data_IF_113549132027
#
_entry.id   IF_113549132027
#
_cell.length_a   1.000
_cell.length_b   1.000
_cell.length_c   1.000
_cell.angle_alpha   90.00
_cell.angle_beta   90.00
_cell.angle_gamma   90.00
#
_symmetry.space_group_name_H-M   'P 1'
#
loop_
_entity.id
_entity.type
_entity.pdbx_description
1 polymer ?
#
# COMPACT_ATOMS: atom_id res chain seq x y z
N UNK A 1 26.18 6.91 14.81
CA UNK A 1 26.22 6.17 16.03
C UNK A 1 25.65 5.05 15.72
N UNK A 2 25.53 4.20 16.38
CA UNK A 2 25.15 2.46 16.31
C UNK A 2 23.99 1.84 15.94
N UNK A 3 23.04 2.79 16.72
CA UNK A 3 21.21 2.94 16.02
C UNK A 3 20.63 4.20 16.51
N UNK A 4 19.86 4.65 15.45
CA UNK A 4 18.30 5.72 15.81
C UNK A 4 17.79 4.88 16.52
N UNK A 5 16.90 5.57 17.35
CA UNK A 5 15.87 5.08 18.16
C UNK A 5 14.45 6.42 17.66
N UNK A 6 13.56 6.14 17.87
CA UNK A 6 12.46 6.60 17.23
C UNK A 6 10.87 6.33 18.09
N UNK A 7 11.03 6.99 19.64
CA UNK A 7 10.40 6.83 20.17
C UNK A 7 8.80 7.40 20.12
N UNK A 8 7.67 6.42 19.90
CA UNK A 8 6.28 6.92 19.54
C UNK A 8 5.10 5.77 20.71
N UNK A 9 3.94 6.39 20.75
CA UNK A 9 2.89 5.88 21.39
C UNK A 9 2.20 4.77 20.93
N UNK A 10 3.23 3.77 20.18
CA UNK A 10 2.92 2.18 19.58
C UNK A 10 3.99 1.10 19.97
N UNK A 11 3.68 0.21 20.50
CA UNK A 11 4.78 -0.86 20.47
C UNK A 11 5.73 -1.77 19.43
N UNK A 12 6.09 -0.22 18.25
CA UNK A 12 6.09 -0.74 17.23
C UNK A 12 5.32 -0.68 15.88
N UNK A 13 6.21 -1.53 14.65
CA UNK A 13 5.50 -1.80 13.53
C UNK A 13 4.33 -2.79 13.76
N UNK A 14 2.86 -2.59 13.80
CA UNK A 14 1.98 -3.63 13.63
C UNK A 14 1.89 -4.46 12.22
N UNK A 15 1.14 -5.29 12.08
CA UNK A 15 0.40 -6.21 11.42
C UNK A 15 -0.71 -5.81 10.68
N UNK A 16 -1.06 -4.47 11.69
CA UNK A 16 -2.12 -3.54 10.85
C UNK A 16 -2.45 -2.38 11.44
N UNK A 17 -3.14 -1.88 11.38
CA UNK A 17 -4.03 -0.76 11.88
C UNK A 17 -4.55 -0.94 13.36
N UNK A 18 -4.31 -0.92 14.54
CA UNK A 18 -4.84 -1.26 15.61
C UNK A 18 -6.56 -1.11 15.59
N UNK A 19 -6.84 0.79 15.05
CA UNK A 19 -7.81 1.13 14.77
C UNK A 19 -8.99 0.02 14.39
N UNK A 20 -8.11 -0.60 13.20
CA UNK A 20 -9.09 -1.85 12.39
C UNK A 20 -9.35 -2.94 12.71
N UNK A 21 -8.01 -3.27 13.16
CA UNK A 21 -7.75 -4.75 13.91
C UNK A 21 -7.44 -4.96 14.77
N UNK A 22 -8.65 -5.31 15.87
CA UNK A 22 -7.75 -5.08 17.06
C UNK A 22 -6.80 -6.29 17.66
N UNK A 23 -6.45 -7.32 17.19
CA UNK A 23 -5.60 -8.24 17.54
C UNK A 23 -4.30 -8.56 16.77
N UNK A 24 -4.02 -6.85 16.61
CA UNK A 24 -2.45 -7.06 15.74
C UNK A 24 -1.41 -7.09 16.53
N UNK A 25 -0.49 -8.11 16.11
CA UNK A 25 1.15 -8.37 16.23
C UNK A 25 1.57 -7.36 15.78
N UNK A 26 3.09 -7.45 16.73
CA UNK A 26 4.29 -6.65 17.09
C UNK A 26 5.05 -6.81 16.05
N UNK A 27 5.32 -6.70 14.74
CA UNK A 27 7.11 -7.37 13.64
C UNK A 27 7.94 -6.94 14.24
N UNK A 28 8.55 -7.62 14.66
CA UNK A 28 9.42 -7.24 15.48
C UNK A 28 11.07 -7.14 14.34
N UNK A 29 11.25 -7.51 12.73
CA UNK A 29 12.23 -7.40 11.94
C UNK A 29 11.55 -7.17 11.15
N UNK A 30 12.02 -5.94 10.14
CA UNK A 30 11.30 -5.01 8.80
C UNK A 30 13.03 -4.52 8.51
N UNK A 31 12.85 -5.23 6.58
CA UNK A 31 13.50 -4.55 5.91
C UNK A 31 13.47 -2.75 5.81
N UNK A 32 14.17 -2.14 5.45
CA UNK A 32 14.56 -0.40 4.68
C UNK A 32 13.66 -0.47 3.80
N UNK A 33 13.20 -1.59 2.72
CA UNK A 33 12.58 -1.45 1.37
C UNK A 33 10.69 -2.00 1.93
N UNK A 34 10.96 -2.97 2.73
CA UNK A 34 9.25 -3.31 3.49
C UNK A 34 8.91 -2.18 4.08
N UNK A 35 9.59 -1.46 5.16
CA UNK A 35 9.32 -0.28 5.93
C UNK A 35 9.42 0.97 4.80
N UNK A 36 9.86 1.33 3.77
CA UNK A 36 9.75 1.98 2.74
C UNK A 36 8.04 1.92 1.98
N UNK A 37 7.98 0.21 1.55
CA UNK A 37 6.75 -0.13 0.61
C UNK A 37 5.57 0.20 1.79
N UNK A 38 5.66 0.04 2.79
CA UNK A 38 4.59 0.13 3.99
C UNK A 38 4.32 1.42 3.97
N UNK A 39 4.85 2.43 4.21
CA UNK A 39 4.84 3.70 4.25
C UNK A 39 4.28 4.15 3.26
N UNK A 40 4.49 3.84 1.71
CA UNK A 40 4.22 4.50 0.43
C UNK A 40 2.69 3.97 -0.05
N UNK A 41 2.20 2.68 0.89
CA UNK A 41 1.19 2.09 0.75
C UNK A 41 -0.07 2.17 1.62
N UNK A 42 0.44 2.90 2.78
CA UNK A 42 -0.37 3.68 4.08
C UNK A 42 0.37 3.47 5.44
N UNK A 43 0.75 2.48 5.73
CA UNK A 43 1.44 2.67 6.97
C UNK A 43 1.78 4.10 7.98
N UNK A 44 1.03 4.17 9.12
CA UNK A 44 1.43 5.70 9.05
C UNK A 44 2.99 5.63 10.55
N UNK A 45 3.62 4.38 10.23
CA UNK A 45 4.32 4.45 11.47
C UNK A 45 5.75 4.99 11.36
N UNK A 46 6.74 5.02 10.27
CA UNK A 46 7.43 5.94 9.63
C UNK A 46 7.53 6.93 8.11
N UNK A 47 8.17 7.42 8.20
CA UNK A 47 7.94 8.62 6.63
C UNK A 47 9.53 7.80 5.89
N UNK A 48 9.00 7.60 5.23
CA UNK A 48 10.14 7.31 3.98
C UNK A 48 11.78 7.99 4.57
N UNK A 49 11.23 9.43 4.30
CA UNK A 49 12.54 10.70 4.13
C UNK A 49 13.01 10.39 5.54
N UNK A 50 12.27 9.87 6.67
CA UNK A 50 12.91 10.21 7.68
C UNK A 50 14.34 8.79 8.15
N UNK A 51 13.99 7.36 7.45
CA UNK A 51 14.66 6.82 7.78
C UNK A 51 15.88 6.85 6.18
N UNK A 52 15.54 7.15 5.19
CA UNK A 52 16.91 7.80 4.35
C UNK A 52 17.62 7.50 4.84
N UNK A 53 18.25 8.66 5.63
CA UNK A 53 19.73 8.66 6.10
C UNK A 53 20.65 7.69 6.94
N UNK A 54 19.22 7.10 7.37
CA UNK A 54 20.22 5.80 8.64
C UNK A 54 20.35 4.68 7.42
N UNK A 55 19.50 4.15 6.53
CA UNK A 55 19.74 3.44 5.67
C UNK A 55 20.69 3.28 4.56
N UNK A 56 21.44 4.46 3.70
CA UNK A 56 22.62 5.05 3.57
C UNK A 56 23.69 4.67 4.09
N UNK A 57 23.71 4.83 5.79
CA UNK A 57 25.05 4.48 6.41
C UNK A 57 24.88 3.05 7.15
N UNK A 58 23.28 2.61 6.73
CA UNK A 58 23.59 1.22 7.59
C UNK A 58 22.90 1.18 8.80
N UNK A 59 22.67 2.07 9.49
CA UNK A 59 22.31 2.01 10.98
C UNK A 59 20.90 1.65 11.41
N UNK A 60 20.76 1.00 12.39
CA UNK A 60 19.19 0.28 12.48
C UNK A 60 18.63 1.20 12.93
N UNK A 61 17.29 1.56 12.82
CA UNK A 61 16.18 2.23 13.40
C UNK A 61 15.60 1.71 13.99
N UNK A 62 15.47 1.74 15.48
CA UNK A 62 14.22 0.94 16.63
C UNK A 62 13.25 1.79 16.98
N UNK A 63 11.97 1.37 16.45
CA UNK A 63 10.57 1.82 16.43
C UNK A 63 10.45 1.34 18.37
N UNK A 64 9.99 2.35 19.40
CA UNK A 64 9.95 2.07 20.62
C UNK A 64 8.63 3.18 21.12
N UNK A 65 8.09 2.01 22.34
CA UNK A 65 6.97 2.75 22.57
C UNK A 65 7.90 4.08 24.27
N UNK A 66 7.32 4.97 23.94
CA UNK A 66 7.57 6.42 25.22
C UNK A 66 6.69 5.40 26.53
N UNK A 67 5.22 4.90 26.60
CA UNK A 67 4.48 4.66 27.01
C UNK A 67 4.93 3.25 27.77
N UNK A 68 5.27 2.12 26.99
CA UNK A 68 5.98 0.95 27.59
C UNK A 68 7.31 0.72 27.27
N UNK A 69 8.58 1.06 27.90
CA UNK A 69 10.14 0.79 27.84
C UNK A 69 10.47 -0.11 27.68
N UNK A 70 9.52 -1.25 28.00
CA UNK A 70 9.73 -2.88 28.67
C UNK A 70 9.66 -3.45 27.36
N UNK A 71 8.29 -3.01 25.93
CA UNK A 71 8.55 -3.35 24.95
C UNK A 71 9.92 -3.44 24.26
N UNK A 72 9.91 -4.37 23.66
CA UNK A 72 11.02 -4.41 22.41
C UNK A 72 11.14 -3.67 21.18
N UNK A 73 9.93 -3.11 20.53
CA UNK A 73 9.76 -2.59 19.47
C UNK A 73 9.91 -3.23 18.22
N UNK A 74 10.17 -2.65 17.35
CA UNK A 74 10.58 -2.80 15.75
C UNK A 74 11.95 -2.62 15.74
N UNK A 75 12.44 -3.46 14.72
CA UNK A 75 14.01 -2.97 14.57
C UNK A 75 13.94 -3.04 12.85
N UNK A 76 14.06 -2.16 12.27
CA UNK A 76 14.61 -1.68 10.54
C UNK A 76 15.88 -1.76 10.32
N UNK A 77 16.09 -2.25 9.52
CA UNK A 77 17.63 -2.95 8.93
C UNK A 77 17.98 -3.18 7.96
N UNK A 78 19.19 -3.75 6.99
CA UNK A 78 19.14 -4.10 6.06
C UNK A 78 19.15 -5.82 5.73
N UNK A 79 19.13 -6.16 6.80
CA UNK A 79 18.46 -7.62 7.48
C UNK A 79 17.03 -7.88 6.74
N UNK A 80 16.97 -8.95 5.95
CA UNK A 80 16.24 -9.40 5.09
C UNK A 80 15.31 -10.51 5.41
N UNK A 81 14.17 -10.46 5.92
CA UNK A 81 13.42 -11.95 6.76
C UNK A 81 12.19 -12.19 5.60
N UNK A 82 12.66 -12.96 4.82
CA UNK A 82 11.65 -13.35 3.51
C UNK A 82 10.38 -14.52 4.04
N UNK A 83 10.20 -14.28 5.36
CA UNK A 83 9.56 -15.94 6.18
C UNK A 83 7.94 -15.21 6.02
N UNK A 84 7.54 -14.65 6.03
CA UNK A 84 6.36 -14.19 5.72
C UNK A 84 5.76 -12.76 5.46
N UNK A 85 4.53 -12.71 5.34
CA UNK A 85 3.33 -11.55 5.18
C UNK A 85 3.57 -10.61 6.23
N UNK A 86 3.86 -9.00 6.53
CA UNK A 86 4.49 -8.27 7.71
C UNK A 86 3.32 -7.68 8.10
N UNK A 87 2.37 -6.96 7.29
CA UNK A 87 1.62 -6.09 7.62
C UNK A 87 0.37 -5.77 6.43
N UNK A 88 -0.69 -5.64 6.96
CA UNK A 88 -1.89 -5.25 6.02
C UNK A 88 -2.04 -3.71 6.56
N UNK A 89 -2.20 -2.64 4.99
CA UNK A 89 -2.23 -1.47 5.03
C UNK A 89 -3.13 -1.10 4.43
N UNK A 90 -4.26 -0.44 4.99
CA UNK A 90 -6.01 -0.36 4.29
C UNK A 90 -5.75 2.16 3.74
N UNK A 91 -5.99 2.09 3.40
CA UNK A 91 -6.29 3.71 2.51
C UNK A 91 -7.86 3.06 2.13
N UNK A 92 -8.43 4.24 3.23
CA UNK A 92 -10.59 3.91 2.87
C UNK A 92 -10.46 5.27 1.99
N UNK A 93 -10.01 6.56 1.32
CA UNK A 93 -10.42 7.51 0.62
C UNK A 93 -9.20 7.34 -0.67
N UNK A 94 -10.42 6.72 -1.73
CA UNK A 94 -9.49 6.54 -3.06
C UNK A 94 -10.09 6.81 -4.00
N UNK A 95 -10.02 7.63 -4.72
CA UNK A 95 -10.08 7.90 -6.38
C UNK A 95 -9.79 7.35 -7.10
N UNK A 96 -10.60 6.68 -7.76
CA UNK A 96 -10.48 6.03 -8.79
C UNK A 96 -11.16 5.86 -9.86
N UNK A 97 -10.01 6.18 -11.26
CA UNK A 97 -10.01 6.59 -12.72
C UNK A 97 -10.38 5.41 -13.36
N UNK A 98 -10.91 5.15 -14.29
CA UNK A 98 -10.64 4.52 -15.16
C UNK A 98 -10.95 5.27 -16.36
N UNK A 99 -9.99 5.19 -17.58
CA UNK A 99 -9.59 6.19 -18.42
C UNK A 99 -9.47 5.19 -19.51
N UNK A 100 -10.35 5.32 -20.69
CA UNK A 100 -10.44 4.42 -22.20
C UNK A 100 -9.95 5.09 -22.92
N UNK A 101 -9.62 4.79 -23.93
CA UNK A 101 -9.40 5.46 -25.39
C UNK A 101 -10.31 4.32 -26.37
N UNK A 102 -10.99 5.28 -27.22
CA UNK A 102 -12.03 4.50 -28.53
C UNK A 102 -10.98 4.54 -28.81
N UNK A 103 -9.70 5.35 -29.68
CA UNK A 103 -8.81 4.75 -31.09
C UNK A 103 -7.72 4.06 -30.29
N UNK A 104 -6.97 3.60 -31.05
CA UNK A 104 -5.59 2.64 -30.69
C UNK A 104 -4.71 3.60 -30.64
N UNK A 105 -4.70 3.95 -30.20
CA UNK A 105 -3.09 5.51 -29.73
C UNK A 105 -2.03 4.66 -29.37
N UNK A 106 -1.72 3.42 -28.89
CA UNK A 106 -0.81 2.71 -28.41
C UNK A 106 -0.42 3.10 -26.66
N UNK A 107 -0.40 2.34 -26.11
CA UNK A 107 -0.10 1.94 -24.65
C UNK A 107 0.64 3.18 -24.53
N UNK A 108 1.64 3.67 -24.41
CA UNK A 108 3.03 4.69 -24.39
C UNK A 108 2.56 5.65 -24.38
N UNK A 109 1.72 6.14 -25.52
CA UNK A 109 0.86 7.41 -25.93
C UNK A 109 -0.17 7.56 -24.85
N UNK A 110 -0.93 6.61 -24.23
CA UNK A 110 -1.79 6.79 -23.30
C UNK A 110 -1.51 7.12 -22.02
N UNK A 111 -0.36 6.44 -21.58
CA UNK A 111 0.41 6.51 -20.63
C UNK A 111 0.95 7.84 -20.58
N UNK A 112 1.83 8.10 -20.98
CA UNK A 112 2.09 9.61 -21.27
C UNK A 112 0.96 10.20 -20.82
N UNK A 113 0.02 10.48 -21.80
CA UNK A 113 -0.99 11.85 -21.74
C UNK A 113 -1.76 11.78 -20.05
N UNK A 114 -1.79 10.01 -19.17
CA UNK A 114 -2.62 10.29 -18.33
C UNK A 114 -1.68 10.89 -16.97
N UNK A 115 -0.24 10.85 -17.12
CA UNK A 115 1.22 10.74 -16.33
C UNK A 115 1.10 11.98 -16.16
N UNK A 116 1.59 12.70 -17.07
CA UNK A 116 1.88 14.01 -17.66
C UNK A 116 0.64 14.83 -17.25
N UNK A 117 -0.52 15.01 -17.45
CA UNK A 117 -1.75 15.14 -16.59
C UNK A 117 -1.98 15.24 -15.31
N UNK A 118 -1.20 14.30 -14.90
CA UNK A 118 -1.20 13.82 -12.58
C UNK A 118 -0.03 15.03 -12.55
N UNK A 119 1.12 15.05 -13.33
CA UNK A 119 2.31 15.63 -12.94
C UNK A 119 2.30 17.41 -13.01
N UNK A 120 1.32 17.85 -14.09
CA UNK A 120 1.07 19.10 -14.10
C UNK A 120 0.15 19.34 -13.57
N UNK A 121 -1.04 18.26 -13.11
CA UNK A 121 -2.37 19.23 -12.08
C UNK A 121 -1.37 18.98 -10.34
N UNK A 122 -0.11 18.27 -10.47
CA UNK A 122 0.64 18.57 -8.88
C UNK A 122 -0.63 16.98 -8.22
N UNK A 123 -1.42 15.79 -9.14
CA UNK A 123 -1.68 14.89 -8.34
C UNK A 123 -0.69 13.77 -8.32
N UNK A 124 -0.74 12.94 -7.08
CA UNK A 124 0.00 11.82 -6.83
C UNK A 124 -0.81 10.23 -6.76
N UNK A 125 -0.77 9.83 -7.71
CA UNK A 125 -1.24 8.63 -8.03
C UNK A 125 -0.32 7.62 -7.38
N UNK A 126 -1.43 6.47 -6.99
CA UNK A 126 -0.99 5.05 -6.14
C UNK A 126 -0.77 4.25 -6.90
N UNK A 127 -1.49 3.53 -7.65
CA UNK A 127 -1.14 2.57 -8.24
C UNK A 127 -1.75 2.80 -9.86
N UNK A 128 -1.31 2.05 -10.61
CA UNK A 128 -2.03 2.21 -12.20
C UNK A 128 -1.70 0.17 -12.73
N UNK A 129 -2.97 0.46 -13.50
CA UNK A 129 -2.59 -0.75 -14.34
C UNK A 129 -3.10 0.00 -15.77
N UNK A 130 -2.28 -0.92 -16.33
CA UNK A 130 -2.80 -0.49 -18.47
C UNK A 130 -2.71 -1.86 -19.51
N UNK A 131 -3.53 -1.40 -20.25
CA UNK A 131 -3.86 -2.15 -21.16
C UNK A 131 -3.94 -1.36 -22.89
N UNK A 132 -4.07 -1.95 -23.64
CA UNK A 132 -3.62 -1.18 -24.91
C UNK A 132 -5.10 -0.48 -24.85
N UNK A 133 -5.90 -0.26 -24.69
CA UNK A 133 -7.28 1.06 -24.62
C UNK A 133 -7.69 1.59 -23.86
N UNK A 134 -6.95 1.29 -22.39
CA UNK A 134 -7.31 1.79 -20.77
C UNK A 134 -6.19 1.94 -20.28
N UNK A 135 -6.41 2.47 -19.29
CA UNK A 135 -5.39 3.23 -18.01
C UNK A 135 -6.37 3.23 -16.79
N UNK A 136 -5.93 2.59 -15.71
CA UNK A 136 -6.17 2.22 -14.53
C UNK A 136 -5.38 3.17 -13.29
N UNK A 137 -5.85 3.65 -12.81
CA UNK A 137 -5.20 4.68 -11.61
C UNK A 137 -6.24 4.62 -10.52
N UNK A 138 -5.34 4.87 -8.88
CA UNK A 138 -5.67 5.10 -7.91
C UNK A 138 -4.70 6.58 -7.40
N UNK A 139 -5.86 6.83 -6.55
CA UNK A 139 -5.02 8.49 -5.76
C UNK A 139 -6.04 8.77 -4.75
N UNK A 140 -5.03 9.56 -3.42
CA UNK A 140 -6.18 9.97 -2.33
C UNK A 140 -7.47 11.01 -2.88
N UNK A 141 -8.26 10.33 -2.35
CA UNK A 141 -9.10 11.84 -2.45
C UNK A 141 -8.97 13.19 -1.99
N UNK A 142 -9.11 14.04 -2.69
CA UNK A 142 -9.46 15.13 -2.54
C UNK A 142 -8.60 15.99 -2.79
N UNK A 143 -7.40 15.49 -3.51
CA UNK A 143 -6.37 16.23 -4.23
C UNK A 143 -6.33 17.62 -4.92
N UNK A 144 -6.39 18.60 -4.58
CA UNK A 144 -6.50 20.19 -5.03
C UNK A 144 -6.31 19.83 -6.85
N UNK A 145 -5.45 19.46 -7.58
CA UNK A 145 -5.38 19.27 -8.56
C UNK A 145 -6.45 17.89 -9.31
N UNK A 146 -7.04 17.36 -8.89
CA UNK A 146 -7.36 16.30 -9.49
C UNK A 146 -8.76 16.87 -10.56
N UNK A 147 -9.30 17.93 -10.62
CA UNK A 147 -10.32 18.62 -11.52
C UNK A 147 -9.38 18.80 -12.87
N UNK A 148 -8.83 19.65 -12.65
CA UNK A 148 -7.82 20.03 -14.15
C UNK A 148 -7.30 18.57 -14.22
N UNK A 149 -6.65 17.66 -14.01
CA UNK A 149 -6.09 16.38 -14.44
C UNK A 149 -7.41 15.46 -15.18
N UNK A 150 -8.55 15.58 -14.14
CA UNK A 150 -9.54 14.93 -14.94
C UNK A 150 -9.90 15.87 -16.19
N UNK A 151 -10.04 17.31 -16.60
CA UNK A 151 -10.64 18.14 -17.52
C UNK A 151 -9.71 18.24 -18.65
N UNK A 152 -8.03 17.76 -18.53
CA UNK A 152 -7.18 17.53 -19.39
C UNK A 152 -7.42 16.58 -20.19
N UNK A 153 -7.35 15.39 -19.05
CA UNK A 153 -7.78 13.80 -19.88
C UNK A 153 -9.32 13.82 -20.69
N UNK A 154 -10.15 14.18 -20.09
CA UNK A 154 -11.29 14.82 -20.59
C UNK A 154 -11.40 14.97 -22.09
N UNK A 155 -10.44 15.97 -22.60
CA UNK A 155 -10.14 16.11 -24.18
C UNK A 155 -9.46 15.53 -25.06
N UNK A 156 -9.61 14.08 -24.18
CA UNK A 156 -8.66 13.16 -25.40
C UNK A 156 -9.49 11.43 -25.33
N UNK A 157 -10.08 11.24 -23.86
CA UNK A 157 -10.43 10.15 -23.67
C UNK A 157 -11.48 10.45 -22.76
N UNK A 158 -12.33 9.11 -22.49
CA UNK A 158 -13.65 8.60 -21.64
C UNK A 158 -12.73 8.45 -20.51
N UNK A 159 -13.27 9.40 -19.25
CA UNK A 159 -12.96 9.35 -18.14
C UNK A 159 -14.10 8.50 -17.37
N UNK A 160 -14.19 8.02 -16.45
CA UNK A 160 -15.14 7.59 -15.34
C UNK A 160 -14.30 7.81 -14.23
N UNK A 161 -14.73 8.50 -13.14
CA UNK A 161 -14.27 8.90 -12.06
C UNK A 161 -15.01 7.29 -10.99
N UNK A 162 -14.71 7.03 -10.21
CA UNK A 162 -15.08 5.83 -9.20
C UNK A 162 -14.87 6.51 -7.70
N UNK A 163 -15.84 7.05 -7.22
CA UNK A 163 -15.45 7.22 -6.03
C UNK A 163 -15.82 5.87 -4.83
N UNK A 164 -15.62 6.37 -3.34
CA UNK A 164 -16.04 5.32 -2.33
C UNK A 164 -15.39 3.77 -2.45
N UNK A 165 -13.99 4.35 -3.02
CA UNK A 165 -12.96 3.03 -2.91
C UNK A 165 -12.40 3.20 -1.91
N UNK A 166 -11.76 1.76 -1.89
CA UNK A 166 -10.68 1.88 -0.63
C UNK A 166 -9.98 1.03 -1.33
N UNK A 167 -8.42 0.82 -0.91
CA UNK A 167 -7.26 -0.17 -1.30
C UNK A 167 -6.52 -0.41 0.06
N UNK A 168 -6.49 -1.79 -0.28
CA UNK A 168 -5.57 -2.59 0.83
C UNK A 168 -4.66 -2.98 0.28
N UNK A 169 -3.42 -3.46 0.85
CA UNK A 169 -2.24 -4.02 0.30
C UNK A 169 -1.22 -5.15 1.55
N UNK A 170 -0.93 -5.76 1.24
CA UNK A 170 -0.20 -6.95 1.89
C UNK A 170 0.92 -6.77 1.82
N UNK A 171 1.85 -6.74 2.54
CA UNK A 171 3.55 -6.23 2.87
C UNK A 171 4.05 -6.96 3.18
N UNK A 172 5.12 -7.63 2.80
CA UNK A 172 6.21 -8.39 3.31
C UNK A 172 7.04 -8.96 2.03
N UNK A 173 8.21 -8.75 2.12
CA UNK A 173 9.80 -9.73 1.27
C UNK A 173 9.09 -11.28 0.87
N UNK A 174 8.84 -11.42 -0.43
CA UNK A 174 8.61 -12.89 -1.05
C UNK A 174 7.29 -13.89 -0.34
N UNK A 175 6.54 -12.83 0.32
CA UNK A 175 5.42 -13.40 0.94
C UNK A 175 4.47 -14.65 0.34
N UNK A 176 4.54 -14.20 -0.79
CA UNK A 176 3.68 -15.28 -2.00
C UNK A 176 4.46 -16.78 -2.11
N UNK A 177 5.73 -16.53 -2.04
CA UNK A 177 6.47 -17.32 -2.32
C UNK A 177 6.71 -18.64 -0.70
N UNK A 178 6.52 -17.56 0.08
CA UNK A 178 6.59 -18.14 1.64
C UNK A 178 5.23 -19.08 2.20
N UNK A 179 4.24 -18.33 1.35
CA UNK A 179 2.83 -18.57 1.43
C UNK A 179 1.78 -19.62 0.60
N UNK A 180 2.38 -20.32 0.49
CA UNK A 180 1.82 -21.11 -0.83
C UNK A 180 -0.03 -21.32 -0.51
N UNK A 181 -0.96 -20.81 -1.80
CA UNK A 181 -2.25 -21.20 -1.38
C UNK A 181 -2.96 -19.47 -1.20
N UNK A 182 -1.71 -18.83 -0.68
CA UNK A 182 -2.71 -17.33 0.29
C UNK A 182 -3.32 -16.66 -0.69
N UNK A 183 -3.06 -16.41 -2.27
CA UNK A 183 -3.75 -15.58 -2.89
C UNK A 183 -5.11 -16.17 -3.01
N UNK A 184 -5.47 -17.67 -3.35
CA UNK A 184 -6.35 -18.07 -3.18
C UNK A 184 -7.62 -18.08 -2.41
N UNK A 185 -6.79 -18.06 -0.99
CA UNK A 185 -7.09 -17.82 0.47
C UNK A 185 -7.84 -16.27 0.40
N UNK A 186 -7.00 -15.23 -0.03
CA UNK A 186 -7.72 -14.17 0.12
C UNK A 186 -9.05 -13.58 -1.27
N UNK A 187 -8.40 -14.20 -2.55
CA UNK A 187 -9.34 -13.90 -3.52
C UNK A 187 -11.02 -14.88 -3.13
N UNK A 188 -10.77 -15.86 -2.46
CA UNK A 188 -12.64 -16.40 -1.33
C UNK A 188 -13.43 -15.31 -0.50
N UNK A 189 -12.44 -14.11 0.33
CA UNK A 189 -12.62 -13.52 1.02
C UNK A 189 -12.91 -11.61 0.18
N UNK A 190 -12.92 -11.84 -0.78
CA UNK A 190 -12.80 -10.46 -1.66
C UNK A 190 -14.32 -10.41 -1.67
N UNK A 191 -15.04 -9.26 -1.66
CA UNK A 191 -16.43 -9.02 -2.49
C UNK A 191 -16.52 -8.97 -4.07
N UNK A 192 -17.51 -9.32 -4.47
CA UNK A 192 -17.74 -9.36 -6.12
C UNK A 192 -16.96 -8.64 -7.37
N UNK A 193 -16.96 -7.35 -6.56
CA UNK A 193 -15.97 -5.99 -7.48
C UNK A 193 -14.92 -6.03 -6.66
N UNK A 194 -13.49 -6.10 -7.33
CA UNK A 194 -12.36 -6.05 -7.47
C UNK A 194 -12.18 -5.22 -8.32
N UNK A 195 -11.43 -3.78 -8.80
CA UNK A 195 -11.35 -3.09 -9.51
C UNK A 195 -9.89 -3.01 -9.83
N UNK A 196 -9.08 -2.83 -9.25
CA UNK A 196 -7.94 -3.53 -9.04
C UNK A 196 -7.27 -4.41 -8.56
N UNK A 197 -6.15 -5.23 -9.01
CA UNK A 197 -5.25 -5.93 -8.93
C UNK A 197 -3.79 -5.58 -8.89
N UNK A 198 -2.59 -5.47 -8.25
CA UNK A 198 -1.46 -5.17 -8.28
C UNK A 198 -0.57 -5.72 -7.98
N UNK A 199 0.67 -6.07 -7.99
CA UNK A 199 1.90 -6.82 -7.02
C UNK A 199 3.13 -5.79 -7.76
N UNK A 200 3.58 -5.34 -6.80
CA UNK A 200 4.53 -4.68 -7.09
C UNK A 200 5.94 -5.50 -7.81
N UNK A 201 6.73 -4.65 -8.65
CA UNK A 201 7.60 -5.24 -9.01
C UNK A 201 8.59 -6.59 -8.55
N UNK A 202 9.05 -6.19 -7.23
CA UNK A 202 9.73 -6.81 -6.45
C UNK A 202 9.23 -7.93 -5.45
N UNK A 203 8.29 -7.93 -5.64
CA UNK A 203 6.83 -9.02 -5.15
C UNK A 203 7.16 -8.91 -3.67
N UNK A 204 7.15 -7.38 -3.39
CA UNK A 204 7.05 -6.86 -1.86
C UNK A 204 5.92 -6.41 -1.26
N UNK A 205 4.61 -6.58 -2.38
CA UNK A 205 3.58 -5.87 -1.82
C UNK A 205 2.46 -6.66 -2.94
N UNK A 206 1.08 -6.91 -2.40
CA UNK A 206 -0.44 -7.09 -3.74
C UNK A 206 -1.19 -6.17 -3.03
N UNK A 207 -1.79 -5.60 -3.66
CA UNK A 207 -2.91 -4.37 -3.68
C UNK A 207 -4.09 -4.96 -4.32
N UNK A 208 -4.54 -4.43 -3.71
CA UNK A 208 -6.03 -4.95 -4.23
C UNK A 208 -7.18 -3.27 -4.19
N UNK A 209 -7.92 -3.36 -4.74
CA UNK A 209 -9.08 -1.78 -5.12
C UNK A 209 -10.64 -2.45 -4.92
N UNK A 210 -11.06 -2.21 -3.83
CA UNK A 210 -12.17 -2.76 -4.18
C UNK A 210 -13.44 -1.42 -3.39
N UNK A 211 -14.59 -1.75 -3.10
CA UNK A 211 -15.64 -1.03 -2.85
C UNK A 211 -15.60 -0.39 -0.72
N UNK A 212 -15.21 0.28 -1.00
CA UNK A 212 -14.70 1.28 1.01
C UNK A 212 -15.67 0.44 1.57
N UNK A 213 -16.87 -0.41 1.15
CA UNK A 213 -17.92 -0.59 2.61
C UNK A 213 -17.48 -1.80 2.84
N UNK A 214 -16.43 -2.65 2.13
CA UNK A 214 -16.48 -4.32 2.41
C UNK A 214 -14.76 -3.38 3.14
N UNK A 215 -13.87 -2.91 2.86
CA UNK A 215 -12.95 -3.12 2.79
C UNK A 215 -12.10 -3.26 4.27
N UNK A 216 -13.04 -3.10 5.58
CA UNK A 216 -12.52 -3.46 6.85
C UNK A 216 -12.94 -4.52 7.12
N UNK A 217 -14.24 -5.14 6.82
CA UNK A 217 -14.38 -6.86 7.17
C UNK A 217 -13.46 -7.48 6.18
N UNK A 218 -12.81 -6.89 4.85
CA UNK A 218 -11.84 -7.95 4.37
C UNK A 218 -10.50 -7.98 5.02
N UNK A 219 -10.04 -6.66 5.22
CA UNK A 219 -8.54 -6.61 6.16
C UNK A 219 -8.79 -7.25 7.30
N UNK A 220 -9.51 -7.58 8.33
CA UNK A 220 -10.25 -8.18 9.04
C UNK A 220 -9.70 -9.94 9.00
N UNK A 221 -10.94 -10.22 8.10
CA UNK A 221 -10.81 -11.60 7.55
C UNK A 221 -8.99 -12.26 7.01
N UNK A 222 -8.80 -11.04 6.42
CA UNK A 222 -7.33 -11.46 5.45
C UNK A 222 -6.25 -11.42 6.89
N UNK A 223 -6.31 -10.80 7.64
CA UNK A 223 -5.18 -10.41 8.76
C UNK A 223 -5.32 -11.87 9.93
N UNK A 224 -6.40 -12.21 10.27
CA UNK A 224 -6.85 -13.95 10.50
C UNK A 224 -6.42 -15.02 9.86
N UNK A 225 -6.66 -14.88 8.83
CA UNK A 225 -5.88 -16.38 7.90
C UNK A 225 -4.59 -15.77 7.61
N UNK A 226 -3.50 -14.59 8.24
CA UNK A 226 -1.90 -14.04 7.73
C UNK A 226 -1.48 -14.63 8.95
N UNK A 227 -2.29 -14.38 10.41
CA UNK A 227 -1.98 -13.91 11.52
C UNK A 227 -2.64 -15.18 12.94
N UNK A 228 -2.98 -16.54 12.21
CA UNK A 228 -3.78 -16.98 12.90
C UNK A 228 -3.27 -16.97 14.21
N UNK A 229 -4.73 -16.99 15.21
CA UNK A 229 -4.33 -16.86 16.66
C UNK A 229 -3.84 -18.06 17.44
N UNK A 230 -2.73 -18.58 17.95
CA UNK A 230 -2.24 -19.83 18.33
C UNK A 230 -3.06 -20.35 19.65
N UNK A 231 -3.47 -21.55 18.92
CA UNK A 231 -4.74 -22.10 19.90
C UNK A 231 -4.34 -22.70 21.23
#
# INVERSE_FOLDING_TARGET
>A
ASRVEIWTDVDGIRSADPRIVNDTVCIRNVSYDEASEMAFLGARVLHPLTIEPARKKNIPVCVLNSQNPSCKGSKVSVEKNCESAKTITLKDDIDFLDIISDKIVGVTAMMAAVFSAAEEAGVKTILSSVSESRVRVTMETGQPGFGQMVAELRKRFTVMICRDKAQFSIVGEEFLHSCPGLASRIEKVLPGSVYLVCMSPVQMSLSYVIDKEYAVDVVNHIHELMFPKES
#
